data_IF_081554949252
#
_entry.id   IF_081554949252
#
_cell.length_a   1.000
_cell.length_b   1.000
_cell.length_c   1.000
_cell.angle_alpha   90.00
_cell.angle_beta   90.00
_cell.angle_gamma   90.00
#
_symmetry.space_group_name_H-M   'P 1'
#
loop_
_entity.id
_entity.type
_entity.pdbx_description
1 polymer ?
#
# COMPACT_ATOMS: atom_id res chain seq x y z
N UNK A 1 100.19 -23.32 65.62
CA UNK A 1 99.85 -22.96 63.97
C UNK A 1 99.36 -24.50 63.38
N UNK A 2 98.82 -25.39 64.28
CA UNK A 2 98.43 -26.27 63.60
C UNK A 2 96.82 -26.66 63.51
N UNK A 3 96.13 -25.42 63.76
CA UNK A 3 94.73 -25.39 64.59
C UNK A 3 94.18 -24.53 63.47
N UNK A 4 94.61 -23.30 63.27
CA UNK A 4 94.26 -22.17 62.23
C UNK A 4 94.10 -22.76 60.92
N UNK A 5 95.42 -23.67 60.68
CA UNK A 5 95.51 -24.25 59.48
C UNK A 5 94.47 -25.23 58.75
N UNK A 6 93.63 -25.78 60.02
CA UNK A 6 92.68 -26.98 60.12
C UNK A 6 91.41 -26.07 59.60
N UNK A 7 91.17 -25.14 60.33
CA UNK A 7 90.13 -24.13 60.16
C UNK A 7 90.05 -23.42 58.81
N UNK A 8 91.03 -23.36 58.09
CA UNK A 8 91.42 -22.85 56.61
C UNK A 8 90.70 -23.36 55.89
N UNK A 9 91.38 -24.70 55.48
CA UNK A 9 91.48 -26.24 55.30
C UNK A 9 89.70 -26.44 55.07
N UNK A 10 89.05 -25.77 56.17
CA UNK A 10 87.67 -26.64 56.15
C UNK A 10 86.74 -25.57 55.40
N UNK A 11 86.77 -24.39 55.30
CA UNK A 11 86.04 -23.31 54.92
C UNK A 11 86.59 -22.88 53.35
N UNK A 12 87.90 -23.52 53.00
CA UNK A 12 88.17 -23.62 51.61
C UNK A 12 87.66 -25.08 50.34
N UNK A 13 87.22 -25.69 51.49
CA UNK A 13 86.79 -26.91 51.04
C UNK A 13 85.18 -26.76 51.12
N UNK A 14 84.96 -26.10 52.25
CA UNK A 14 83.18 -25.75 52.18
C UNK A 14 82.85 -24.82 51.25
N UNK A 15 83.96 -23.83 50.79
CA UNK A 15 83.45 -22.78 49.66
C UNK A 15 83.57 -23.92 48.43
N UNK A 16 84.66 -24.36 48.13
CA UNK A 16 85.29 -24.86 47.02
C UNK A 16 83.66 -26.07 46.72
N UNK A 17 82.77 -26.57 47.86
CA UNK A 17 81.83 -27.66 47.41
C UNK A 17 80.52 -26.49 47.44
N UNK A 18 80.53 -25.97 48.15
CA UNK A 18 79.06 -24.70 47.54
C UNK A 18 79.08 -23.98 46.27
N UNK A 19 80.66 -23.82 45.62
CA UNK A 19 80.49 -23.59 44.27
C UNK A 19 80.76 -24.52 43.00
N UNK A 20 80.99 -25.93 43.18
CA UNK A 20 80.65 -27.23 42.58
C UNK A 20 79.57 -27.54 42.92
N UNK A 21 78.67 -27.19 43.93
CA UNK A 21 76.97 -27.66 43.85
C UNK A 21 76.08 -26.39 43.08
N UNK A 22 76.43 -25.07 43.37
CA UNK A 22 76.14 -24.16 42.57
C UNK A 22 76.51 -24.37 41.07
N UNK A 23 77.97 -24.18 40.91
CA UNK A 23 78.03 -24.65 39.29
C UNK A 23 77.20 -26.12 38.68
N UNK A 24 76.72 -27.25 39.49
CA UNK A 24 75.90 -28.58 39.27
C UNK A 24 75.20 -27.96 39.27
N UNK A 25 74.32 -27.00 39.75
CA UNK A 25 72.18 -26.57 40.15
C UNK A 25 72.50 -25.59 38.66
N UNK A 26 73.35 -24.48 37.89
CA UNK A 26 73.69 -24.09 36.70
C UNK A 26 73.05 -25.05 35.68
N UNK A 27 74.18 -26.11 35.84
CA UNK A 27 74.58 -27.50 34.99
C UNK A 27 73.25 -28.15 34.27
N UNK A 28 72.66 -28.60 35.91
CA UNK A 28 71.32 -29.28 35.36
C UNK A 28 70.09 -28.93 36.03
N UNK A 29 70.14 -27.59 36.12
CA UNK A 29 68.86 -26.47 36.88
C UNK A 29 68.74 -25.57 35.94
N UNK A 30 69.01 -25.64 35.23
CA UNK A 30 68.50 -24.33 33.96
C UNK A 30 66.61 -24.63 33.39
N UNK A 31 66.73 -23.77 32.55
CA UNK A 31 65.51 -23.99 32.48
C UNK A 31 65.07 -24.52 30.98
N UNK A 32 64.18 -25.60 30.53
CA UNK A 32 63.79 -26.50 29.57
C UNK A 32 64.19 -25.91 28.75
N UNK A 33 65.09 -25.65 27.73
CA UNK A 33 64.46 -24.67 26.39
C UNK A 33 64.52 -25.75 25.20
N UNK A 34 64.65 -26.73 25.51
CA UNK A 34 64.22 -28.06 24.62
C UNK A 34 62.83 -28.43 24.43
N UNK A 35 62.33 -28.19 26.04
CA UNK A 35 60.94 -28.77 26.28
C UNK A 35 59.98 -27.17 25.69
N UNK A 36 60.67 -26.00 25.91
CA UNK A 36 59.50 -24.85 25.45
C UNK A 36 59.71 -24.96 23.86
N UNK A 37 60.54 -25.52 22.95
CA UNK A 37 60.39 -25.85 21.50
C UNK A 37 59.77 -26.96 21.19
N UNK A 38 58.76 -28.10 22.32
CA UNK A 38 58.38 -29.30 22.09
C UNK A 38 56.89 -29.18 22.33
N UNK A 39 56.80 -28.81 23.85
CA UNK A 39 55.64 -28.83 24.53
C UNK A 39 55.04 -27.14 24.60
N UNK A 40 55.58 -26.07 24.64
CA UNK A 40 55.05 -24.69 24.43
C UNK A 40 54.00 -24.43 23.52
N UNK A 41 52.76 -23.30 23.54
CA UNK A 41 51.87 -22.77 23.38
C UNK A 41 52.62 -21.99 22.55
N UNK A 42 53.92 -21.53 22.81
CA UNK A 42 54.71 -21.46 21.00
C UNK A 42 54.60 -22.09 19.91
N UNK A 43 54.34 -23.41 19.92
CA UNK A 43 54.31 -23.88 18.67
C UNK A 43 53.36 -23.76 18.10
N UNK A 44 52.31 -23.29 18.85
CA UNK A 44 50.78 -23.27 17.82
C UNK A 44 51.27 -21.99 16.48
N UNK A 45 52.20 -20.87 16.98
CA UNK A 45 52.90 -19.85 16.39
C UNK A 45 53.84 -19.57 15.73
N UNK A 46 55.02 -20.90 15.83
CA UNK A 46 55.93 -20.70 15.85
C UNK A 46 56.82 -22.24 15.12
N UNK A 47 57.63 -22.39 14.03
CA UNK A 47 58.16 -23.70 14.24
C UNK A 47 59.45 -23.48 14.89
N UNK A 48 60.44 -24.78 15.61
CA UNK A 48 61.48 -24.40 15.92
C UNK A 48 62.24 -25.16 14.85
N UNK A 49 63.60 -24.92 14.30
CA UNK A 49 64.08 -26.16 13.43
C UNK A 49 65.53 -25.96 14.06
N UNK A 50 66.49 -26.64 13.71
CA UNK A 50 68.00 -26.65 14.15
C UNK A 50 68.41 -27.33 12.73
N UNK A 51 69.91 -26.90 12.54
CA UNK A 51 70.48 -27.14 11.63
C UNK A 51 71.71 -27.62 12.25
N UNK A 52 72.41 -29.23 11.89
CA UNK A 52 73.28 -29.30 12.19
C UNK A 52 74.63 -29.15 11.34
N UNK A 53 75.71 -28.52 11.94
CA UNK A 53 77.07 -28.49 11.87
C UNK A 53 78.43 -28.21 12.88
N UNK A 54 79.21 -27.00 12.20
CA UNK A 54 80.36 -26.74 13.28
C UNK A 54 80.31 -26.12 14.68
N UNK A 55 78.67 -25.52 14.28
CA UNK A 55 77.76 -24.74 15.45
C UNK A 55 76.56 -25.09 15.16
N UNK A 56 75.55 -25.57 16.19
CA UNK A 56 74.22 -25.79 15.87
C UNK A 56 73.36 -24.53 15.47
N UNK A 57 72.84 -24.50 14.73
CA UNK A 57 71.99 -23.21 14.76
C UNK A 57 70.76 -23.18 14.76
N UNK A 58 69.69 -22.94 15.14
CA UNK A 58 68.46 -22.79 15.90
C UNK A 58 67.63 -21.33 15.16
N UNK A 59 66.71 -21.84 14.24
CA UNK A 59 65.79 -20.88 13.62
C UNK A 59 64.34 -21.56 14.42
N UNK A 60 63.67 -20.03 14.63
CA UNK A 60 62.13 -19.99 14.59
C UNK A 60 61.51 -19.49 13.70
N UNK A 61 60.65 -20.04 12.68
CA UNK A 61 59.91 -19.00 12.03
C UNK A 61 58.21 -19.27 12.06
N UNK A 62 57.54 -17.94 11.81
CA UNK A 62 56.29 -18.35 11.93
C UNK A 62 55.54 -19.37 11.05
N UNK A 63 54.76 -19.91 12.01
CA UNK A 63 53.39 -20.95 11.03
C UNK A 63 53.05 -20.59 9.70
N UNK A 64 52.49 -19.68 9.76
CA UNK A 64 51.19 -19.02 8.77
C UNK A 64 52.15 -18.21 7.84
N UNK A 65 52.69 -17.25 8.60
CA UNK A 65 53.45 -15.85 7.75
C UNK A 65 54.72 -16.55 7.13
N UNK A 66 55.31 -17.60 7.31
CA UNK A 66 56.65 -18.31 7.18
C UNK A 66 57.81 -16.83 7.73
N UNK A 67 57.44 -15.84 7.96
CA UNK A 67 58.12 -14.58 8.78
C UNK A 67 59.44 -15.50 10.01
N UNK A 68 60.77 -14.55 9.95
CA UNK A 68 61.59 -15.42 10.76
C UNK A 68 61.25 -13.84 12.05
N UNK A 69 61.24 -14.92 13.13
CA UNK A 69 61.28 -14.41 14.63
C UNK A 69 62.09 -14.44 15.05
N UNK A 70 63.93 -15.17 14.72
CA UNK A 70 64.86 -15.48 15.02
C UNK A 70 66.13 -16.46 15.43
N UNK A 71 66.93 -16.25 14.63
CA UNK A 71 67.95 -17.37 14.51
C UNK A 71 69.31 -16.96 14.67
N UNK A 72 69.92 -18.07 15.73
CA UNK A 72 71.02 -18.13 16.60
C UNK A 72 71.79 -19.36 16.63
N UNK A 73 73.21 -19.55 17.52
CA UNK A 73 73.85 -20.95 17.64
C UNK A 73 73.11 -20.81 19.72
N UNK A 74 71.99 -20.22 19.94
CA UNK A 74 71.90 -20.35 21.45
C UNK A 74 70.16 -20.40 21.45
N UNK A 75 70.28 -21.79 21.64
CA UNK A 75 68.61 -21.83 21.38
C UNK A 75 66.92 -20.77 22.57
N UNK A 76 68.00 -20.62 23.58
CA UNK A 76 67.11 -19.52 24.55
C UNK A 76 67.10 -18.33 24.10
N UNK A 77 67.91 -17.89 22.94
CA UNK A 77 67.85 -16.10 22.68
C UNK A 77 66.83 -16.69 21.19
N UNK A 78 66.74 -17.30 20.65
CA UNK A 78 65.58 -17.82 19.39
C UNK A 78 64.84 -18.17 19.93
N UNK A 79 64.38 -18.79 21.25
CA UNK A 79 62.89 -18.80 21.95
C UNK A 79 62.42 -17.44 22.21
N UNK A 80 63.58 -16.69 23.28
CA UNK A 80 62.93 -15.80 23.65
C UNK A 80 62.91 -14.45 22.23
N UNK A 81 63.25 -14.36 21.22
CA UNK A 81 63.13 -13.85 20.40
C UNK A 81 61.66 -13.92 19.95
N UNK A 82 61.51 -15.37 19.59
CA UNK A 82 60.16 -15.81 19.27
C UNK A 82 59.21 -15.24 20.27
N UNK A 83 59.26 -15.50 21.56
CA UNK A 83 58.22 -14.91 22.87
C UNK A 83 58.14 -13.61 23.23
N UNK A 84 58.95 -12.95 22.64
CA UNK A 84 58.99 -11.76 22.03
C UNK A 84 58.10 -10.86 20.60
N UNK A 85 58.05 -11.78 19.91
CA UNK A 85 57.74 -11.51 18.54
C UNK A 85 56.68 -11.80 18.92
N UNK A 86 55.53 -12.40 19.40
CA UNK A 86 54.16 -13.23 19.97
C UNK A 86 53.59 -12.11 20.60
N UNK A 87 54.26 -11.85 21.69
CA UNK A 87 53.52 -10.24 22.37
C UNK A 87 53.36 -9.51 21.98
N UNK A 88 54.27 -8.94 20.95
CA UNK A 88 54.21 -7.85 19.90
C UNK A 88 53.03 -8.05 19.11
N UNK A 89 53.07 -9.18 18.05
CA UNK A 89 51.52 -9.23 17.75
C UNK A 89 50.60 -9.18 18.31
N UNK A 90 50.03 -10.02 19.73
CA UNK A 90 49.03 -9.66 20.52
C UNK A 90 48.56 -9.27 21.07
N UNK A 91 49.49 -8.01 21.39
CA UNK A 91 49.96 -6.51 21.66
C UNK A 91 49.03 -5.68 20.86
N UNK A 92 49.93 -5.39 19.27
CA UNK A 92 49.21 -4.57 18.32
C UNK A 92 47.81 -5.62 17.41
N UNK A 93 47.67 -6.69 17.80
CA UNK A 93 46.18 -7.21 17.65
C UNK A 93 45.27 -6.60 19.05
N UNK A 94 45.44 -6.80 20.12
CA UNK A 94 45.00 -5.95 21.24
C UNK A 94 44.50 -4.37 20.79
N UNK A 95 45.69 -3.75 21.03
CA UNK A 95 45.28 -2.83 20.34
C UNK A 95 44.47 -1.82 18.93
N UNK A 96 45.00 -2.76 18.19
CA UNK A 96 43.70 -2.42 16.60
C UNK A 96 42.53 -3.04 17.22
N UNK A 97 42.50 -3.97 17.67
CA UNK A 97 40.65 -4.53 18.19
C UNK A 97 40.06 -3.38 19.04
N UNK A 98 40.84 -2.85 20.35
CA UNK A 98 40.57 -1.98 21.41
C UNK A 98 40.64 -0.52 20.42
N UNK A 99 41.15 -0.40 19.32
CA UNK A 99 40.86 1.10 18.63
C UNK A 99 39.41 0.91 17.86
N UNK A 100 38.68 -0.45 17.39
CA UNK A 100 37.72 -0.44 16.65
C UNK A 100 36.91 -0.67 18.07
N UNK A 101 36.94 -0.64 18.91
CA UNK A 101 36.01 -0.75 20.25
C UNK A 101 35.53 0.58 20.34
N UNK A 102 36.51 1.64 20.35
CA UNK A 102 36.18 2.50 20.68
C UNK A 102 35.79 3.26 19.81
N UNK A 103 35.97 2.91 18.72
CA UNK A 103 35.51 3.47 17.64
C UNK A 103 33.82 3.60 17.31
N UNK A 104 33.66 2.19 17.45
CA UNK A 104 31.85 1.79 17.45
C UNK A 104 31.38 2.10 18.67
N UNK A 105 32.05 2.13 19.57
CA UNK A 105 31.13 2.25 20.89
C UNK A 105 30.15 3.40 21.07
N UNK A 106 30.96 4.68 20.53
CA UNK A 106 29.83 6.04 20.49
C UNK A 106 28.66 5.62 19.91
N UNK A 107 28.83 5.06 18.54
CA UNK A 107 27.75 5.05 17.54
C UNK A 107 26.48 4.23 18.20
N UNK A 108 26.71 3.20 19.21
CA UNK A 108 25.73 2.47 19.85
C UNK A 108 24.32 3.64 20.41
N UNK A 109 24.45 4.70 20.98
CA UNK A 109 23.87 5.52 21.31
C UNK A 109 23.13 5.94 20.53
N UNK A 110 23.53 6.54 19.39
CA UNK A 110 23.20 7.27 18.02
C UNK A 110 22.26 6.50 17.48
N UNK A 111 22.25 5.32 16.95
CA UNK A 111 21.75 4.22 16.26
C UNK A 111 20.26 4.35 17.50
N UNK A 112 20.49 4.21 18.36
CA UNK A 112 19.13 3.78 19.66
C UNK A 112 18.51 5.23 19.34
N UNK A 113 19.22 6.34 19.62
CA UNK A 113 18.42 7.43 19.24
C UNK A 113 17.06 7.68 18.09
N UNK A 114 18.44 7.43 16.61
CA UNK A 114 17.67 7.39 15.61
C UNK A 114 16.36 6.45 15.33
N UNK A 115 16.68 4.72 15.97
CA UNK A 115 15.60 4.37 16.03
C UNK A 115 14.19 4.54 16.69
N UNK A 116 14.50 5.25 17.68
CA UNK A 116 13.52 5.95 18.45
C UNK A 116 12.72 7.00 18.02
N UNK A 117 13.45 7.90 16.92
CA UNK A 117 12.45 8.93 16.44
C UNK A 117 11.85 8.23 15.04
N UNK A 118 12.45 7.29 14.34
CA UNK A 118 12.08 6.64 13.01
C UNK A 118 11.13 5.83 13.86
N UNK A 119 11.09 5.09 14.65
CA UNK A 119 9.69 4.02 15.45
C UNK A 119 8.26 5.27 15.49
N UNK A 120 8.37 6.39 16.12
CA UNK A 120 8.01 7.23 16.59
C UNK A 120 7.15 7.98 15.10
N UNK A 121 8.29 8.55 14.12
CA UNK A 121 7.88 8.64 12.93
C UNK A 121 6.27 7.49 12.41
N UNK A 122 7.06 6.59 12.29
CA UNK A 122 6.29 5.59 11.39
C UNK A 122 5.55 5.23 12.37
N UNK A 123 4.76 5.32 13.26
CA UNK A 123 3.62 5.27 14.25
C UNK A 123 2.48 6.26 13.82
N UNK A 124 3.11 7.48 13.80
CA UNK A 124 2.35 8.57 13.65
C UNK A 124 2.12 8.76 11.97
N UNK A 125 2.60 7.93 11.03
CA UNK A 125 2.57 7.61 9.76
C UNK A 125 1.36 6.43 9.51
N UNK A 126 1.45 5.71 10.00
CA UNK A 126 0.47 4.91 10.04
C UNK A 126 -1.39 5.31 10.61
N UNK A 127 -1.04 5.88 11.42
CA UNK A 127 -2.23 6.54 11.77
C UNK A 127 -3.08 7.63 10.95
N UNK A 128 -1.66 8.51 10.38
CA UNK A 128 -2.36 9.41 9.74
C UNK A 128 -2.97 8.49 8.35
N UNK A 129 -2.42 7.46 7.20
CA UNK A 129 -2.58 6.80 6.47
C UNK A 129 -3.93 5.98 6.88
N UNK A 130 -4.55 5.42 8.20
CA UNK A 130 -5.42 4.97 8.80
C UNK A 130 -6.53 5.72 8.72
N UNK A 131 -6.02 7.01 9.09
CA UNK A 131 -7.31 8.11 9.22
C UNK A 131 -7.85 8.54 7.40
N UNK A 132 -6.17 8.94 6.63
CA UNK A 132 -6.73 8.91 5.24
C UNK A 132 -7.28 7.73 4.80
N UNK A 133 -7.24 6.98 4.84
CA UNK A 133 -8.09 5.84 4.18
C UNK A 133 -9.76 5.67 4.78
N UNK A 134 -10.08 5.98 6.08
CA UNK A 134 -10.99 6.33 6.36
C UNK A 134 -11.88 7.28 5.81
N UNK A 135 -11.28 8.15 5.28
CA UNK A 135 -11.59 9.45 4.88
C UNK A 135 -12.34 8.98 3.41
N UNK A 136 -11.74 8.33 2.96
CA UNK A 136 -11.47 7.67 1.04
C UNK A 136 -12.85 6.83 1.57
N UNK A 137 -12.51 5.85 2.46
CA UNK A 137 -13.80 4.75 2.48
C UNK A 137 -15.07 5.52 2.75
N UNK A 138 -15.23 6.61 3.37
CA UNK A 138 -16.47 7.61 3.58
C UNK A 138 -16.86 7.99 2.40
N UNK A 139 -16.44 8.68 1.73
CA UNK A 139 -16.46 9.47 0.36
C UNK A 139 -16.60 8.48 -0.66
N UNK A 140 -15.92 7.56 -0.68
CA UNK A 140 -16.65 6.08 -1.43
C UNK A 140 -17.93 5.69 -1.56
N UNK A 141 -18.44 5.47 -0.13
CA UNK A 141 -19.55 4.78 0.40
C UNK A 141 -20.45 5.87 -0.32
N UNK A 142 -20.18 7.18 0.45
CA UNK A 142 -21.23 8.40 -0.09
C UNK A 142 -21.35 8.61 -1.57
N UNK A 143 -20.70 8.57 -2.29
CA UNK A 143 -20.66 8.92 -3.57
C UNK A 143 -21.31 7.65 -4.59
N UNK A 144 -21.44 6.15 -3.78
CA UNK A 144 -22.16 4.43 -3.99
C UNK A 144 -23.54 4.89 -3.88
N UNK A 145 -24.28 6.08 -3.07
CA UNK A 145 -25.03 6.18 -2.50
C UNK A 145 -26.13 6.76 -3.15
N UNK A 146 -25.24 8.12 -3.78
CA UNK A 146 -25.68 9.45 -4.54
C UNK A 146 -25.66 8.87 -5.57
N UNK A 147 -25.18 8.23 -6.17
CA UNK A 147 -24.90 6.84 -7.81
C UNK A 147 -26.26 6.45 -7.58
N UNK A 148 -26.54 5.33 -6.77
CA UNK A 148 -27.63 4.65 -6.36
C UNK A 148 -28.40 5.66 -6.32
N UNK A 149 -29.11 6.59 -5.84
CA UNK A 149 -30.51 7.73 -5.90
C UNK A 149 -30.42 8.00 -7.35
N UNK A 150 -29.58 8.32 -7.87
CA UNK A 150 -29.55 8.92 -9.20
C UNK A 150 -30.22 8.26 -10.32
N UNK A 151 -29.79 6.65 -10.24
CA UNK A 151 -30.31 6.10 -11.01
C UNK A 151 -31.41 5.73 -10.74
N UNK A 152 -31.91 5.38 -9.53
CA UNK A 152 -33.62 5.50 -9.06
C UNK A 152 -34.20 6.55 -10.05
N UNK A 153 -33.38 8.05 -10.18
CA UNK A 153 -33.89 8.91 -10.11
C UNK A 153 -34.65 9.19 -11.88
N UNK A 154 -33.66 8.53 -12.26
CA UNK A 154 -33.40 7.99 -14.04
C UNK A 154 -34.50 7.07 -14.37
N UNK A 155 -34.42 6.09 -13.59
CA UNK A 155 -35.77 5.03 -14.01
C UNK A 155 -36.81 5.57 -13.88
N UNK A 156 -37.06 6.56 -12.53
CA UNK A 156 -38.38 7.28 -12.60
C UNK A 156 -39.08 8.30 -13.43
N UNK A 157 -38.33 8.61 -14.41
CA UNK A 157 -38.41 10.19 -14.93
C UNK A 157 -38.37 9.59 -16.39
N UNK A 158 -37.99 7.86 -16.93
CA UNK A 158 -37.78 7.09 -17.38
C UNK A 158 -39.60 6.33 -17.82
N UNK A 159 -39.72 6.06 -16.73
CA UNK A 159 -41.56 5.36 -16.64
C UNK A 159 -42.29 6.61 -16.46
N UNK A 160 -42.17 7.65 -16.11
CA UNK A 160 -43.47 8.99 -16.37
C UNK A 160 -43.02 9.13 -18.23
N UNK A 161 -42.05 9.19 -18.75
CA UNK A 161 -41.81 9.82 -20.18
C UNK A 161 -42.73 8.31 -20.90
N UNK A 162 -42.66 6.90 -20.52
CA UNK A 162 -43.52 5.70 -21.02
C UNK A 162 -44.14 5.88 -21.20
N UNK A 163 -45.05 6.54 -19.59
CA UNK A 163 -46.69 6.74 -19.47
C UNK A 163 -47.19 7.66 -20.56
N UNK A 164 -46.40 9.05 -20.33
CA UNK A 164 -46.91 10.30 -20.87
C UNK A 164 -46.97 9.82 -22.63
N UNK A 165 -45.83 9.27 -22.99
CA UNK A 165 -45.80 8.68 -24.46
C UNK A 165 -47.56 7.55 -24.97
N UNK A 166 -47.14 6.90 -23.97
CA UNK A 166 -49.23 6.18 -24.06
C UNK A 166 -50.36 7.01 -23.80
N UNK A 167 -50.43 8.01 -23.11
CA UNK A 167 -51.09 8.82 -22.81
C UNK A 167 -51.12 9.83 -24.53
N UNK A 168 -50.52 10.48 -24.75
CA UNK A 168 -50.32 10.89 -26.01
C UNK A 168 -51.04 10.21 -26.97
N UNK A 169 -50.77 9.21 -27.43
CA UNK A 169 -50.87 8.02 -28.16
C UNK A 169 -52.41 8.07 -28.29
N UNK A 170 -52.84 7.63 -26.64
CA UNK A 170 -54.43 7.83 -26.51
C UNK A 170 -55.35 8.78 -27.08
N UNK A 171 -54.80 10.25 -26.51
CA UNK A 171 -55.41 11.30 -26.59
C UNK A 171 -55.42 11.58 -28.12
N UNK A 172 -54.64 11.21 -29.12
CA UNK A 172 -54.18 11.32 -30.11
C UNK A 172 -55.32 10.65 -31.02
N UNK A 173 -55.84 9.32 -30.52
CA UNK A 173 -56.61 8.22 -31.30
C UNK A 173 -57.97 8.89 -30.67
N UNK A 174 -58.10 9.56 -29.61
CA UNK A 174 -59.28 9.75 -29.43
C UNK A 174 -59.91 11.03 -30.05
N UNK A 175 -58.91 12.09 -30.31
CA UNK A 175 -58.75 12.74 -31.17
C UNK A 175 -59.80 12.80 -32.62
N UNK A 176 -59.15 12.21 -33.38
CA UNK A 176 -59.05 11.23 -34.71
C UNK A 176 -60.42 10.82 -34.26
N UNK A 177 -61.05 10.36 -33.11
CA UNK A 177 -62.55 9.31 -33.41
C UNK A 177 -63.16 10.70 -33.25
N UNK A 178 -63.32 11.84 -32.53
CA UNK A 178 -64.25 13.42 -32.21
C UNK A 178 -64.24 13.69 -33.54
N UNK A 179 -62.96 14.11 -34.66
CA UNK A 179 -63.19 14.47 -35.78
C UNK A 179 -64.01 13.56 -36.46
N UNK A 180 -63.75 11.99 -36.68
CA UNK A 180 -64.68 11.61 -37.41
C UNK A 180 -66.12 11.73 -37.38
N UNK A 181 -66.75 11.93 -35.77
CA UNK A 181 -67.97 11.99 -35.21
C UNK A 181 -68.34 13.23 -35.66
N UNK A 182 -67.83 14.53 -35.41
CA UNK A 182 -67.86 15.80 -35.76
C UNK A 182 -68.31 15.79 -37.18
N UNK A 183 -67.63 15.33 -38.39
CA UNK A 183 -67.60 15.35 -39.92
C UNK A 183 -68.93 15.01 -39.85
N UNK A 184 -69.62 13.43 -39.42
CA UNK A 184 -70.37 12.88 -39.68
C UNK A 184 -72.20 13.46 -39.03
N UNK A 185 -72.17 13.97 -37.85
CA UNK A 185 -72.72 15.29 -37.68
C UNK A 185 -72.81 15.89 -38.21
N UNK A 186 -71.90 16.99 -38.79
CA UNK A 186 -71.86 17.72 -40.30
C UNK A 186 -72.84 17.51 -41.42
N UNK A 187 -72.73 16.24 -41.99
CA UNK A 187 -73.31 15.62 -43.12
C UNK A 187 -74.98 15.60 -42.62
N UNK A 188 -74.88 14.70 -41.39
CA UNK A 188 -76.17 14.80 -41.11
C UNK A 188 -77.37 16.02 -41.34
N UNK A 189 -76.56 17.15 -40.73
CA UNK A 189 -77.20 18.53 -40.46
C UNK A 189 -77.13 19.10 -41.98
N UNK A 190 -76.48 19.01 -42.56
CA UNK A 190 -76.70 19.52 -44.10
C UNK A 190 -77.82 18.50 -44.86
N UNK A 191 -77.37 17.30 -44.61
CA UNK A 191 -78.60 16.31 -45.31
C UNK A 191 -80.32 16.80 -44.29
N UNK A 192 -80.70 16.91 -43.25
CA UNK A 192 -81.54 17.35 -42.29
C UNK A 192 -82.40 18.86 -42.83
N UNK A 193 -80.88 19.51 -43.41
CA UNK A 193 -81.71 20.95 -43.55
C UNK A 193 -81.84 21.08 -45.18
N UNK A 194 -81.50 19.78 -45.73
CA UNK A 194 -81.78 19.80 -47.30
C UNK A 194 -83.33 19.26 -47.47
N UNK A 195 -83.67 18.18 -46.26
CA UNK A 195 -84.99 17.46 -46.37
C UNK A 195 -85.89 18.57 -45.57
N UNK A 196 -85.62 19.55 -44.74
CA UNK A 196 -86.35 20.67 -44.15
C UNK A 196 -86.84 21.91 -45.31
N UNK A 197 -85.99 22.45 -45.97
CA UNK A 197 -86.19 22.91 -47.41
C UNK A 197 -87.00 22.51 -48.14
N UNK A 198 -87.18 21.06 -48.46
CA UNK A 198 -87.61 20.06 -49.90
C UNK A 198 -88.95 20.31 -48.68
N UNK A 199 -89.45 20.09 -47.40
CA UNK A 199 -90.97 20.04 -46.70
C UNK A 199 -91.26 21.39 -46.52
N UNK A 200 -90.75 22.32 -46.75
CA UNK A 200 -91.44 23.78 -46.99
C UNK A 200 -91.68 23.71 -48.27
N UNK A 201 -91.34 23.55 -49.35
CA UNK A 201 -91.31 24.03 -50.61
C UNK A 201 -92.59 22.95 -50.50
N UNK A 202 -92.76 21.54 -50.26
CA UNK A 202 -94.26 20.89 -50.40
C UNK A 202 -94.92 21.27 -50.12
N UNK A 203 -95.30 22.04 -48.64
CA UNK A 203 -96.27 22.84 -47.85
C UNK A 203 -96.56 24.05 -48.69
N UNK A 204 -95.51 25.01 -49.21
CA UNK A 204 -95.42 25.75 -49.45
C UNK A 204 -96.64 25.39 -51.21
N UNK A 205 -96.77 24.43 -51.67
CA UNK A 205 -97.27 23.72 -52.96
C UNK A 205 -98.57 23.79 -52.76
N UNK A 206 -98.35 22.53 -51.23
CA UNK A 206 -99.85 22.51 -50.88
C UNK A 206 -100.58 23.22 -50.60
N UNK A 207 -100.10 24.62 -50.02
CA UNK A 207 -101.14 25.92 -49.48
C UNK A 207 -101.20 26.66 -50.73
N UNK A 208 -100.61 26.98 -51.66
CA UNK A 208 -100.80 27.53 -52.92
C UNK A 208 -102.15 26.34 -53.67
N UNK A 209 -101.81 24.69 -53.65
CA UNK A 209 -103.44 24.15 -54.16
C UNK A 209 -104.48 24.46 -53.38
N UNK A 210 -104.44 24.28 -52.33
CA UNK A 210 -105.69 24.89 -51.13
C UNK A 210 -106.37 25.80 -51.58
N UNK A 211 -105.61 26.88 -51.19
CA UNK A 211 -106.23 27.83 -51.83
C UNK A 211 -106.72 28.01 -53.21
N UNK A 212 -105.88 27.27 -54.10
CA UNK A 212 -107.18 26.93 -55.49
C UNK A 212 -108.13 26.11 -55.18
N UNK A 213 -107.99 25.33 -54.73
CA UNK A 213 -109.04 24.12 -54.36
C UNK A 213 -110.50 25.23 -53.54
N UNK A 214 -110.29 25.93 -52.65
CA UNK A 214 -111.21 26.48 -51.66
C UNK A 214 -111.90 27.73 -52.91
N UNK A 215 -110.86 28.15 -53.82
CA UNK A 215 -111.77 29.56 -54.54
C UNK A 215 -112.54 28.68 -55.57
N UNK A 216 -112.66 27.38 -55.97
CA UNK A 216 -113.26 26.48 -56.61
C UNK A 216 -114.38 26.00 -56.15
N UNK A 217 -114.43 25.89 -54.86
CA UNK A 217 -115.39 25.69 -53.96
C UNK A 217 -116.54 26.11 -53.58
N UNK A 218 -116.18 27.89 -53.81
CA UNK A 218 -117.08 29.07 -53.70
C UNK A 218 -117.23 29.24 -52.11
N UNK A 219 -116.13 29.14 -51.14
CA UNK A 219 -115.91 29.49 -49.42
C UNK A 219 -114.84 30.00 -49.71
N UNK A 220 -114.82 31.77 -48.84
CA UNK A 220 -114.12 33.08 -48.60
C UNK A 220 -112.89 32.45 -47.81
N UNK A 221 -112.10 33.56 -48.38
CA UNK A 221 -110.11 33.00 -48.20
C UNK A 221 -110.09 34.05 -46.73
N UNK A 222 -109.67 33.67 -45.46
CA UNK A 222 -109.66 34.16 -44.04
C UNK A 222 -107.76 34.33 -44.22
N UNK A 223 -107.30 35.21 -44.65
CA UNK A 223 -105.50 35.73 -44.70
C UNK A 223 -105.32 36.00 -42.90
N UNK A 224 -104.96 34.88 -42.21
CA UNK A 224 -104.52 34.80 -41.30
C UNK A 224 -102.71 33.91 -40.90
N UNK A 225 -102.04 34.69 -41.53
CA UNK A 225 -100.65 33.85 -41.73
C UNK A 225 -100.12 34.06 -40.38
N UNK A 226 -100.27 33.31 -38.98
CA UNK A 226 -99.55 33.23 -37.99
C UNK A 226 -98.25 33.59 -37.86
N UNK A 227 -97.89 34.73 -37.67
CA UNK A 227 -96.46 35.77 -37.40
C UNK A 227 -95.72 34.97 -36.22
N UNK A 228 -95.56 33.44 -36.10
CA UNK A 228 -95.23 32.90 -35.20
C UNK A 228 -93.53 32.21 -35.75
N UNK A 229 -92.19 32.94 -35.88
CA UNK A 229 -91.19 32.52 -36.58
C UNK A 229 -90.33 33.13 -35.30
N UNK A 230 -90.55 32.53 -33.64
CA UNK A 230 -89.57 32.67 -33.05
C UNK A 230 -88.65 32.18 -33.19
N UNK A 231 -87.46 33.03 -32.75
CA UNK A 231 -85.66 32.25 -33.74
C UNK A 231 -85.75 31.64 -32.43
N UNK A 232 -85.01 30.30 -32.38
CA UNK A 232 -85.05 29.13 -31.53
C UNK A 232 -83.93 29.51 -30.71
N UNK A 233 -83.58 30.28 -29.82
CA UNK A 233 -82.25 30.63 -29.45
C UNK A 233 -81.87 29.51 -28.78
N UNK A 234 -80.95 28.97 -29.77
CA UNK A 234 -79.64 28.29 -28.95
C UNK A 234 -79.18 28.39 -27.47
N UNK A 235 -79.21 28.29 -27.09
CA UNK A 235 -78.74 28.07 -25.38
C UNK A 235 -77.52 27.47 -25.54
N UNK A 236 -76.08 28.35 -25.56
CA UNK A 236 -74.88 27.93 -25.29
C UNK A 236 -75.07 27.04 -23.64
N UNK A 237 -74.98 25.90 -23.45
CA UNK A 237 -74.34 24.98 -22.60
C UNK A 237 -73.58 25.20 -22.46
N UNK A 238 -72.97 25.94 -21.35
CA UNK A 238 -71.71 25.93 -20.91
C UNK A 238 -71.46 24.27 -19.67
#
# INVERSE_FOLDING_TARGET
MAQLGRILVVIVVAASLGFAAFAASLANGGRNWVGDTQNSPLNDYFEFNSQPGEKTTYTATHRLTKESAGSGVILSEVVNSAKQKLNQELSDKLQKTQAEIDALKPRIPQIQALRKDDEQALVSREAELLKNLDAVRAKILAATEEAARLGGEIEKVRGEGEERRAEVYRLKNQLELIRNDLFAATQQKNALTDELLRLEQNLDRLKRRQAQLKQLLGEPYDDQVPADGAPLSLKSAT
#
